data_IF_702814050424
#
_entry.id   IF_702814050424
#
_cell.length_a   1.000
_cell.length_b   1.000
_cell.length_c   1.000
_cell.angle_alpha   90.00
_cell.angle_beta   90.00
_cell.angle_gamma   90.00
#
_symmetry.space_group_name_H-M   'P 1'
#
loop_
_entity.id
_entity.type
_entity.pdbx_description
1 polymer ?
#
# COMPACT_ATOMS: atom_id res chain seq x y z
N UNK A 1 4.67 -22.25 -7.04
CA UNK A 1 4.44 -21.25 -6.13
C UNK A 1 5.57 -20.72 -5.69
N UNK A 2 5.65 -19.10 -5.35
CA UNK A 2 6.78 -18.73 -5.39
C UNK A 2 6.99 -18.52 -4.09
N UNK A 3 8.04 -18.53 -3.19
CA UNK A 3 8.37 -18.13 -2.20
C UNK A 3 8.71 -16.67 -1.33
N UNK A 4 8.78 -16.60 -0.35
CA UNK A 4 9.05 -15.16 0.26
C UNK A 4 10.49 -15.08 -0.31
N UNK A 5 10.33 -13.61 -0.43
CA UNK A 5 9.95 -12.26 0.36
C UNK A 5 8.97 -12.15 -1.23
N UNK A 6 8.64 -12.68 -2.02
CA UNK A 6 8.08 -12.21 -3.24
C UNK A 6 6.17 -12.25 -2.59
N UNK A 7 6.03 -13.68 -1.97
CA UNK A 7 5.14 -13.56 -1.80
C UNK A 7 4.48 -13.32 -0.36
N UNK A 8 3.22 -12.12 -0.24
CA UNK A 8 2.77 -11.79 1.69
C UNK A 8 1.60 -12.15 2.01
N UNK A 9 1.20 -12.21 3.20
CA UNK A 9 -0.06 -12.33 3.46
C UNK A 9 -1.36 -10.79 2.76
N UNK A 10 -0.61 -10.41 2.65
CA UNK A 10 -1.75 -9.34 2.31
C UNK A 10 -2.24 -9.74 0.89
N UNK A 11 -3.75 -9.35 0.57
CA UNK A 11 -4.24 -9.57 -0.66
C UNK A 11 -3.67 -8.53 -2.02
N UNK A 12 -3.14 -8.94 -2.82
CA UNK A 12 -2.94 -8.83 -4.32
C UNK A 12 -4.11 -8.52 -4.76
N UNK A 13 -4.34 -7.65 -4.87
CA UNK A 13 -5.90 -7.26 -5.52
C UNK A 13 -5.27 -6.85 -7.24
N UNK A 14 -5.43 -7.67 -8.30
CA UNK A 14 -5.69 -7.30 -9.71
C UNK A 14 -4.37 -7.44 -9.61
N UNK A 15 -3.25 -7.77 -9.87
CA UNK A 15 -2.26 -7.08 -10.74
C UNK A 15 -2.44 -7.55 -12.29
N UNK A 16 -1.63 -6.84 -13.21
CA UNK A 16 -2.22 -6.81 -14.23
C UNK A 16 -0.99 -6.49 -15.19
N UNK A 17 -0.61 -6.86 -16.41
CA UNK A 17 0.54 -6.49 -17.45
C UNK A 17 -0.19 -5.35 -18.55
N UNK A 18 0.66 -4.56 -18.64
CA UNK A 18 0.66 -4.01 -19.96
C UNK A 18 1.85 -2.76 -20.75
N UNK A 19 2.24 -3.15 -21.75
CA UNK A 19 3.37 -2.45 -22.22
C UNK A 19 4.45 -2.46 -21.40
N UNK A 20 4.75 -4.48 -21.45
CA UNK A 20 5.76 -4.35 -20.59
C UNK A 20 5.89 -3.78 -19.09
N UNK A 21 4.63 -2.96 -18.14
CA UNK A 21 4.85 -3.08 -17.30
C UNK A 21 4.21 -3.97 -16.31
N UNK A 22 4.38 -4.07 -15.18
CA UNK A 22 3.23 -4.65 -14.38
C UNK A 22 3.21 -3.84 -13.39
N UNK A 23 1.68 -3.37 -13.34
CA UNK A 23 0.64 -2.79 -12.57
C UNK A 23 -0.24 -3.61 -11.40
N UNK A 24 0.19 -2.86 -10.11
CA UNK A 24 -0.21 -3.53 -9.03
C UNK A 24 -0.84 -2.81 -8.20
N UNK A 25 -1.70 -3.31 -7.07
CA UNK A 25 -2.13 -2.30 -5.36
C UNK A 25 -0.94 -2.23 -4.51
N UNK A 26 -1.04 -1.58 -3.67
CA UNK A 26 -0.22 -2.13 -2.54
C UNK A 26 -1.13 -1.50 -1.63
N UNK A 27 -1.43 -2.45 -0.35
CA UNK A 27 -2.54 -2.01 0.82
C UNK A 27 -1.61 -1.54 2.11
N UNK A 28 0.05 -1.17 2.29
CA UNK A 28 0.71 -0.92 3.23
C UNK A 28 0.41 -0.09 3.42
N UNK A 29 -0.28 0.15 5.17
CA UNK A 29 -0.71 0.84 5.70
C UNK A 29 0.62 1.44 6.75
N UNK A 30 1.05 2.90 7.24
CA UNK A 30 1.31 2.78 8.50
C UNK A 30 0.25 3.65 9.93
N UNK A 31 -0.88 3.81 9.41
CA UNK A 31 -2.11 3.65 10.21
C UNK A 31 -1.70 2.88 11.33
N UNK A 32 -1.86 3.25 12.92
CA UNK A 32 -2.59 2.53 14.18
C UNK A 32 -3.56 2.02 13.74
N UNK A 33 -3.65 0.81 14.35
CA UNK A 33 -5.35 0.26 14.46
C UNK A 33 -6.23 1.42 15.57
N UNK A 34 -5.25 1.99 16.40
CA UNK A 34 -5.56 2.05 17.92
C UNK A 34 -4.58 3.11 18.10
N UNK A 35 -5.83 4.07 19.01
CA UNK A 35 -4.62 5.52 19.58
C UNK A 35 -4.93 5.29 21.16
N UNK A 36 -3.84 5.63 22.02
CA UNK A 36 -4.03 5.26 22.90
C UNK A 36 -5.11 6.84 24.07
N UNK A 37 -5.54 7.79 22.60
CA UNK A 37 -5.95 9.09 23.46
C UNK A 37 -6.57 9.53 22.56
N UNK A 38 -7.47 10.31 22.19
CA UNK A 38 -8.56 10.66 20.96
C UNK A 38 -7.59 11.90 20.44
N UNK A 39 -7.55 11.55 18.93
CA UNK A 39 -6.79 12.65 17.84
C UNK A 39 -7.53 13.80 17.74
N UNK A 40 -6.90 15.15 17.89
CA UNK A 40 -7.34 16.38 18.15
C UNK A 40 -7.38 16.31 16.03
N UNK A 41 -8.27 17.03 15.74
CA UNK A 41 -8.58 17.50 14.54
C UNK A 41 -7.43 17.62 13.44
N UNK A 42 -6.13 18.34 14.37
CA UNK A 42 -4.83 18.45 13.23
C UNK A 42 -4.18 17.29 13.07
N UNK A 43 -4.01 16.32 14.32
CA UNK A 43 -3.31 15.45 14.62
C UNK A 43 -4.35 14.06 13.51
N UNK A 44 -5.43 13.97 13.46
CA UNK A 44 -6.29 13.11 12.31
C UNK A 44 -6.09 13.70 11.04
N UNK A 45 -6.07 15.05 10.98
CA UNK A 45 -5.92 15.72 9.76
C UNK A 45 -4.05 15.21 9.21
N UNK A 46 -3.01 15.26 10.47
CA UNK A 46 -1.80 15.03 9.80
C UNK A 46 -1.59 13.14 9.37
N UNK A 47 -2.80 12.41 9.93
CA UNK A 47 -2.92 10.70 10.03
C UNK A 47 -3.31 10.57 8.65
N UNK A 48 -4.42 11.88 7.90
CA UNK A 48 -4.96 10.95 7.13
C UNK A 48 -3.79 11.75 5.64
N UNK A 49 -2.93 12.35 5.97
CA UNK A 49 -2.25 12.92 4.90
C UNK A 49 -1.17 12.29 4.68
N UNK A 50 -0.72 11.22 5.45
CA UNK A 50 0.64 10.85 5.64
C UNK A 50 0.82 9.62 4.70
N UNK A 51 2.17 9.62 4.29
CA UNK A 51 2.97 8.85 2.89
C UNK A 51 1.63 7.34 3.84
N UNK A 52 1.19 6.24 2.77
CA UNK A 52 0.45 4.97 3.47
C UNK A 52 -0.70 5.01 4.51
N UNK A 53 -1.06 6.08 4.78
CA UNK A 53 -2.31 6.79 5.07
C UNK A 53 -3.25 5.55 5.18
N UNK A 54 -3.26 4.37 4.29
CA UNK A 54 -4.69 3.11 4.21
C UNK A 54 -5.34 3.20 2.74
N UNK A 55 -5.08 4.67 2.41
CA UNK A 55 -5.61 4.59 0.61
C UNK A 55 -4.87 4.14 -0.13
N UNK A 56 -4.95 2.56 -0.81
CA UNK A 56 -4.47 2.12 -1.94
C UNK A 56 -3.62 2.73 -2.85
N UNK A 57 -2.45 2.08 -3.28
CA UNK A 57 -2.09 2.89 -4.23
C UNK A 57 -1.49 1.80 -4.88
N UNK A 58 -2.11 2.68 -6.32
CA UNK A 58 -1.42 2.31 -7.79
C UNK A 58 -0.06 2.14 -7.51
N UNK A 59 0.84 1.03 -8.18
CA UNK A 59 2.24 1.15 -8.42
C UNK A 59 2.58 0.41 -9.65
N UNK A 60 3.47 0.74 -10.70
CA UNK A 60 4.07 -0.19 -12.14
C UNK A 60 5.75 -0.17 -11.47
N UNK A 61 6.12 -1.80 -12.54
CA UNK A 61 7.67 -2.16 -12.24
C UNK A 61 7.49 -2.03 -14.02
N UNK A 62 8.55 -1.35 -14.52
CA UNK A 62 9.00 -1.42 -15.90
C UNK A 62 9.78 -2.65 -16.22
N UNK A 63 9.98 -3.83 -16.72
CA UNK A 63 11.18 -4.35 -17.12
C UNK A 63 12.06 -4.04 -17.87
N UNK A 64 13.35 -3.86 -17.85
CA UNK A 64 14.67 -3.49 -18.68
C UNK A 64 14.73 -4.78 -19.22
N UNK A 65 15.20 -4.89 -20.29
CA UNK A 65 16.24 -5.64 -21.37
C UNK A 65 17.42 -6.31 -20.87
#
# INVERSE_FOLDING_TARGET
HIEAPVNSNSLDYCPYTFDGALYFTSNRSNLKPTYEKALTTEELLSELNQVANGKSRIYYVKWED
#
